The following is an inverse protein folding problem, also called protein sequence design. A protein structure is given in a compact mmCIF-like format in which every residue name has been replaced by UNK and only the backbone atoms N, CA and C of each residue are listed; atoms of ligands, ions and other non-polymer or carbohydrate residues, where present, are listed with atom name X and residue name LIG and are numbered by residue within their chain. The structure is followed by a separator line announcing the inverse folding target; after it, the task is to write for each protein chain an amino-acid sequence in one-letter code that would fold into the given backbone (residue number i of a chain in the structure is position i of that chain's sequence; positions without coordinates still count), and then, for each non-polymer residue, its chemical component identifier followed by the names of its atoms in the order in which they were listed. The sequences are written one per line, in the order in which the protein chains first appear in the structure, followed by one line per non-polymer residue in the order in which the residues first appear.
data_IF_878518015595
#
_entry.id   IF_878518015595
#
_cell.length_a   1.000
_cell.length_b   1.000
_cell.length_c   1.000
_cell.angle_alpha   90.00
_cell.angle_beta   90.00
_cell.angle_gamma   90.00
#
_symmetry.space_group_name_H-M   'P 1'
#
loop_
_entity.id
_entity.type
_entity.pdbx_description
1 polymer ?
#
# COMPACT_ATOMS: atom_id res chain seq x y z
N UNK A 1 6.10 -15.28 -27.11
CA UNK A 1 5.99 -16.26 -25.90
C UNK A 1 5.10 -14.53 -24.93
N UNK A 2 4.48 -15.23 -24.30
CA UNK A 2 3.63 -14.38 -23.43
C UNK A 2 3.66 -14.30 -22.03
N UNK A 3 4.48 -13.00 -21.33
CA UNK A 3 4.51 -13.89 -19.86
C UNK A 3 3.16 -12.60 -19.15
N UNK A 4 2.71 -13.39 -18.07
CA UNK A 4 1.70 -12.22 -17.30
C UNK A 4 2.20 -12.53 -15.86
N UNK A 5 2.29 -11.31 -15.41
CA UNK A 5 2.99 -11.08 -13.88
C UNK A 5 1.25 -10.67 -12.68
N UNK A 6 1.36 -11.41 -11.69
CA UNK A 6 0.03 -11.17 -11.37
C UNK A 6 0.86 -11.50 -9.68
N UNK A 7 0.02 -10.40 -8.86
CA UNK A 7 0.23 -10.48 -7.05
C UNK A 7 -1.04 -10.87 -6.33
N UNK A 8 -0.43 -12.05 -5.51
CA UNK A 8 -1.12 -12.20 -4.64
C UNK A 8 -1.23 -11.68 -3.34
N UNK A 9 -2.26 -11.07 -2.54
CA UNK A 9 -2.29 -10.54 -0.73
C UNK A 9 -3.38 -11.45 -0.53
N UNK A 10 -2.75 -11.68 0.85
CA UNK A 10 -3.97 -12.72 1.81
C UNK A 10 -3.86 -11.57 2.95
N UNK A 11 -4.83 -11.05 3.69
CA UNK A 11 -4.97 -10.18 4.67
C UNK A 11 -5.28 -11.25 5.91
N UNK A 12 -4.91 -10.68 6.99
CA UNK A 12 -4.62 -10.93 8.47
C UNK A 12 -6.12 -11.67 8.45
N UNK A 13 -7.26 -11.35 7.78
CA UNK A 13 -8.71 -11.98 8.05
C UNK A 13 -9.03 -12.96 6.95
N UNK A 14 -8.24 -13.71 6.21
CA UNK A 14 -8.17 -14.67 5.12
C UNK A 14 -8.74 -13.93 3.86
N UNK A 15 -8.94 -12.83 3.73
CA UNK A 15 -9.63 -12.30 2.49
C UNK A 15 -8.09 -12.66 1.69
N UNK A 16 -8.37 -12.71 -0.17
CA UNK A 16 -7.74 -12.84 -1.18
C UNK A 16 -7.63 -11.62 -2.10
N UNK A 17 -7.14 -11.07 -2.54
CA UNK A 17 -6.63 -9.84 -3.06
C UNK A 17 -5.50 -10.53 -4.40
N UNK A 18 -6.33 -10.17 -5.60
CA UNK A 18 -5.40 -10.85 -6.99
C UNK A 18 -5.41 -9.17 -7.92
N UNK A 19 -3.51 -8.88 -8.05
CA UNK A 19 -3.23 -7.38 -8.93
C UNK A 19 -2.94 -8.11 -10.00
N UNK A 20 -3.48 -7.59 -11.21
CA UNK A 20 -2.39 -8.02 -12.63
C UNK A 20 -1.73 -6.83 -12.50
N UNK A 21 -0.06 -7.00 -12.73
CA UNK A 21 0.84 -6.12 -12.84
C UNK A 21 1.49 -5.62 -14.05
N UNK A 22 0.51 -6.37 -14.88
CA UNK A 22 1.15 -6.58 -16.54
C UNK A 22 1.58 -7.75 -17.39
N UNK A 23 1.82 -7.20 -18.84
CA UNK A 23 2.16 -8.94 -19.51
C UNK A 23 3.58 -8.04 -19.85
N UNK A 24 4.17 -8.63 -20.22
CA UNK A 24 5.67 -9.22 -21.46
C UNK A 24 5.57 -9.79 -22.52
N UNK A 25 5.70 -9.36 -23.50
CA UNK A 25 6.03 -9.73 -24.89
C UNK A 25 7.44 -10.04 -24.78
N UNK A 26 7.43 -11.69 -25.95
CA UNK A 26 8.95 -11.66 -25.99
C UNK A 26 8.49 -12.65 -27.33
N UNK A 27 9.60 -12.00 -28.31
CA UNK A 27 9.83 -12.78 -29.91
C UNK A 27 10.75 -14.13 -29.39
N UNK A 28 10.26 -15.13 -30.19
CA UNK A 28 10.84 -16.79 -30.06
C UNK A 28 11.10 -17.12 -31.14
N UNK A 29 11.36 -16.59 -32.59
CA UNK A 29 11.79 -16.72 -33.86
C UNK A 29 13.16 -15.64 -34.07
N UNK A 30 12.96 -14.74 -33.59
CA UNK A 30 13.78 -13.61 -33.85
C UNK A 30 14.38 -13.31 -32.50
N UNK A 31 15.32 -13.81 -31.80
CA UNK A 31 15.61 -13.35 -30.36
C UNK A 31 16.71 -12.85 -30.45
N UNK A 32 16.70 -11.87 -29.72
CA UNK A 32 18.09 -10.70 -29.57
C UNK A 32 18.31 -11.06 -27.55
N UNK A 33 19.44 -10.39 -27.54
CA UNK A 33 19.97 -10.36 -25.67
C UNK A 33 18.73 -9.48 -24.94
N UNK A 34 18.16 -8.55 -25.08
CA UNK A 34 17.03 -7.90 -25.03
C UNK A 34 15.89 -8.64 -24.39
N UNK A 35 15.87 -10.06 -25.58
CA UNK A 35 14.71 -10.45 -25.30
C UNK A 35 14.61 -11.74 -24.04
N UNK A 36 15.56 -11.81 -22.93
CA UNK A 36 16.05 -12.33 -22.21
C UNK A 36 15.76 -11.74 -21.22
N UNK A 37 14.68 -12.47 -19.74
CA UNK A 37 14.82 -11.75 -18.40
C UNK A 37 14.22 -10.48 -18.53
N UNK A 38 13.87 -9.37 -17.43
CA UNK A 38 13.52 -8.31 -17.98
C UNK A 38 14.73 -7.30 -18.36
N UNK A 39 14.49 -6.62 -19.46
CA UNK A 39 14.98 -5.20 -19.34
C UNK A 39 14.97 -4.34 -18.15
N UNK A 40 16.05 -3.12 -17.82
CA UNK A 40 16.29 -2.54 -16.77
C UNK A 40 14.76 -1.28 -16.86
N UNK A 41 14.37 -1.13 -18.06
CA UNK A 41 13.33 -0.38 -17.97
C UNK A 41 11.63 -0.91 -17.79
N UNK A 42 11.64 -2.42 -18.06
CA UNK A 42 10.83 -3.47 -17.80
C UNK A 42 10.99 -3.54 -16.24
N UNK A 43 11.94 -4.10 -15.73
CA UNK A 43 12.49 -4.48 -14.24
C UNK A 43 11.65 -3.42 -13.09
N UNK A 44 12.14 -1.53 -13.62
CA UNK A 44 12.06 -0.40 -12.62
C UNK A 44 10.16 -0.19 -12.60
N UNK A 45 9.78 -0.44 -14.16
CA UNK A 45 8.31 -0.25 -14.04
C UNK A 45 7.50 -1.45 -13.20
N UNK A 46 7.78 -2.36 -13.47
CA UNK A 46 6.99 -3.41 -12.47
C UNK A 46 7.26 -3.95 -11.27
N UNK A 47 8.80 -3.24 -10.42
CA UNK A 47 9.13 -2.74 -9.45
C UNK A 47 8.19 -1.56 -8.80
N UNK A 48 7.78 -0.48 -9.40
CA UNK A 48 7.19 0.43 -8.82
C UNK A 48 5.58 0.50 -9.06
N UNK A 49 5.00 -0.69 -9.83
CA UNK A 49 3.53 -1.49 -10.11
C UNK A 49 3.15 -2.20 -8.11
N UNK A 50 4.38 -2.58 -8.68
CA UNK A 50 4.63 -3.67 -7.25
C UNK A 50 4.15 -3.01 -5.62
N UNK A 51 4.95 -2.38 -5.98
CA UNK A 51 5.38 -1.43 -4.46
C UNK A 51 4.07 -0.43 -4.64
N UNK A 52 3.02 0.18 -5.79
CA UNK A 52 2.08 0.32 -5.51
C UNK A 52 1.03 -0.28 -4.98
N UNK A 53 1.08 -1.32 -5.59
CA UNK A 53 -0.27 -2.27 -5.18
C UNK A 53 -0.06 -2.94 -3.59
N UNK A 54 0.98 -3.23 -3.42
CA UNK A 54 1.24 -3.51 -1.95
C UNK A 54 1.63 -2.44 -0.60
N UNK A 55 1.71 -1.64 -1.06
CA UNK A 55 1.18 0.00 -0.28
C UNK A 55 -0.62 0.17 -0.19
N UNK A 56 -0.74 -0.21 -1.36
CA UNK A 56 -2.40 -0.10 -1.36
C UNK A 56 -3.00 -0.93 -0.43
N UNK A 57 -3.13 -2.03 -0.57
CA UNK A 57 -2.82 -3.33 0.39
C UNK A 57 -2.73 -3.33 1.79
N UNK A 58 -1.57 -2.93 2.31
CA UNK A 58 -0.96 -2.33 3.50
C UNK A 58 -1.69 -1.31 4.17
N UNK A 59 -2.39 -0.30 3.51
CA UNK A 59 -2.80 1.10 4.23
C UNK A 59 -3.96 0.33 4.36
N UNK A 60 -4.88 -0.32 3.36
CA UNK A 60 -6.06 -1.21 4.04
C UNK A 60 -5.93 -2.10 5.48
N UNK A 61 -4.81 -2.99 5.04
CA UNK A 61 -5.01 -3.38 6.36
C UNK A 61 -4.54 -2.83 7.61
N UNK A 62 -3.66 -1.85 7.81
CA UNK A 62 -3.18 -1.30 8.85
C UNK A 62 -4.46 -0.38 9.20
N UNK A 63 -5.30 0.19 8.33
CA UNK A 63 -6.24 1.12 8.58
C UNK A 63 -7.28 -0.09 9.38
N UNK A 64 -7.94 -1.14 8.78
CA UNK A 64 -8.60 -1.95 9.44
C UNK A 64 -8.81 -2.22 10.54
N UNK A 65 -6.92 -2.96 10.90
CA UNK A 65 -6.87 -3.37 12.01
C UNK A 65 -7.25 -2.19 13.54
N UNK A 66 -7.02 -0.75 12.69
CA UNK A 66 -6.90 0.68 13.46
C UNK A 66 -8.29 1.10 13.57
N UNK A 67 -9.26 0.87 12.93
CA UNK A 67 -11.01 0.60 13.24
C UNK A 67 -11.18 -0.13 14.22
N UNK A 68 -10.59 -0.87 15.01
CA UNK A 68 -11.14 -1.47 16.71
C UNK A 68 -10.45 -0.60 17.95
N UNK A 69 -11.27 0.32 18.47
CA UNK A 69 -10.44 0.45 19.27
C UNK A 69 -10.09 -0.21 20.46
N UNK A 70 -9.29 -0.23 21.14
CA UNK A 70 -8.27 -1.36 21.94
C UNK A 70 -8.40 -1.52 23.27
N UNK A 71 -9.35 -0.36 23.73
CA UNK A 71 -10.03 -0.29 25.10
C UNK A 71 -11.58 -0.60 25.43
N UNK A 72 -12.33 -0.43 24.38
CA UNK A 72 -13.76 -1.11 24.77
C UNK A 72 -13.99 -2.01 23.19
N UNK A 73 -13.60 -2.18 22.36
CA UNK A 73 -13.52 -3.45 20.71
C UNK A 73 -14.52 -2.52 20.04
N UNK A 74 -14.96 -1.29 20.68
CA UNK A 74 -16.06 -0.52 19.39
C UNK A 74 -15.07 -0.62 18.04
N UNK A 75 -16.34 -0.39 16.80
CA UNK A 75 -15.54 -0.82 15.83
C UNK A 75 -15.90 0.83 15.41
N UNK A 76 -14.89 1.65 14.76
CA UNK A 76 -14.19 2.83 14.20
C UNK A 76 -14.55 3.37 13.09
N UNK A 77 -15.61 4.52 12.75
CA UNK A 77 -15.97 4.70 11.27
C UNK A 77 -14.62 5.66 10.75
N UNK A 78 -14.77 5.54 9.65
CA UNK A 78 -13.79 6.25 8.48
C UNK A 78 -14.31 7.20 8.70
N UNK A 79 -13.48 8.61 8.63
CA UNK A 79 -13.82 10.64 8.41
C UNK A 79 -13.91 10.74 7.25
N UNK A 80 -12.63 10.09 6.40
CA UNK A 80 -12.49 10.44 4.69
C UNK A 80 -11.20 10.18 4.91
N UNK A 81 -10.63 10.44 3.37
CA UNK A 81 -9.78 9.37 2.70
C UNK A 81 -9.09 10.66 2.11
N UNK A 82 -7.43 10.81 2.21
CA UNK A 82 -7.33 11.44 1.62
C UNK A 82 -5.92 11.00 0.78
N UNK A 83 -5.16 11.70 -0.01
CA UNK A 83 -4.45 10.87 -0.44
C UNK A 83 -2.84 11.82 -0.17
N UNK A 84 -1.73 10.37 -0.05
CA UNK A 84 -0.50 10.73 0.09
C UNK A 84 0.33 9.87 -0.65
N UNK A 85 0.85 11.20 -0.76
CA UNK A 85 2.98 10.11 -1.96
C UNK A 85 3.76 10.05 -0.69
N UNK A 86 4.68 8.83 -1.32
CA UNK A 86 4.92 7.67 -0.66
C UNK A 86 6.25 7.98 -1.38
N UNK A 87 7.03 8.43 -1.37
CA UNK A 87 8.88 8.20 -1.76
C UNK A 87 9.50 6.26 -2.19
N UNK A 88 9.42 5.84 -3.08
CA UNK A 88 10.20 4.73 -2.85
C UNK A 88 11.10 4.64 -3.79
N UNK A 89 12.03 3.49 -3.61
CA UNK A 89 13.56 3.76 -4.85
C UNK A 89 12.68 3.28 -5.96
N UNK A 90 11.71 3.08 -6.77
CA UNK A 90 11.35 2.97 -7.75
C UNK A 90 10.22 3.94 -8.19
N UNK A 91 10.23 5.11 -7.65
CA UNK A 91 9.80 6.26 -7.53
C UNK A 91 8.85 6.50 -6.93
N UNK A 92 7.71 7.99 -6.88
CA UNK A 92 7.04 8.48 -6.01
C UNK A 92 5.64 7.85 -6.54
N UNK A 93 4.66 7.29 -5.43
CA UNK A 93 3.30 6.68 -5.00
C UNK A 93 2.16 7.41 -4.57
N UNK A 94 1.23 7.34 -4.82
CA UNK A 94 0.22 8.36 -4.66
C UNK A 94 -0.65 7.14 -3.84
N UNK A 95 -1.27 7.36 -2.93
CA UNK A 95 -2.47 5.98 -2.24
C UNK A 95 -3.58 6.80 -1.32
N UNK A 96 -4.58 6.69 -1.20
CA UNK A 96 -5.27 7.14 -0.91
C UNK A 96 -5.52 6.29 0.87
N UNK A 97 -4.95 7.17 1.48
CA UNK A 97 -4.87 6.74 3.24
C UNK A 97 -6.38 7.60 3.91
N UNK A 98 -7.10 6.18 4.51
CA UNK A 98 -8.15 6.67 5.31
C UNK A 98 -7.68 7.03 6.64
N UNK A 99 -8.47 8.43 6.96
CA UNK A 99 -8.25 8.83 8.29
C UNK A 99 -9.41 8.37 9.39
N UNK A 100 -9.32 7.21 10.45
CA UNK A 100 -10.43 6.75 11.39
C UNK A 100 -10.52 7.70 12.55
N UNK A 101 -11.77 8.02 12.29
CA UNK A 101 -12.45 8.57 14.24
C UNK A 101 -12.07 8.29 15.23
N UNK A 102 -11.30 8.44 15.93
CA UNK A 102 -11.43 8.74 17.44
C UNK A 102 -12.57 8.29 18.59
N UNK A 103 -12.17 6.94 19.62
CA UNK A 103 -12.94 6.65 20.50
C UNK A 103 -12.63 7.62 21.42
N UNK A 104 -13.96 8.14 22.42
CA UNK A 104 -13.54 8.66 23.48
C UNK A 104 -12.92 8.06 25.04
N UNK A 105 -12.63 6.57 24.72
CA UNK A 105 -11.70 5.80 25.82
C UNK A 105 -10.42 6.32 25.91
N UNK A 106 -9.64 6.94 24.86
CA UNK A 106 -8.83 6.95 24.65
C UNK A 106 -8.41 8.49 24.86
N UNK A 107 -9.41 9.93 25.31
CA UNK A 107 -9.29 10.77 25.14
C UNK A 107 -8.83 11.51 26.38
N UNK A 108 -8.28 11.30 27.22
CA UNK A 108 -8.75 12.88 28.29
C UNK A 108 -9.18 13.92 28.27
N UNK A 109 -10.30 14.05 28.31
CA UNK A 109 -10.95 15.86 28.58
C UNK A 109 -11.47 16.81 27.81
N UNK A 110 -11.27 16.38 26.29
CA UNK A 110 -11.53 17.16 24.94
C UNK A 110 -12.92 16.48 24.11
N UNK A 111 -14.07 17.11 24.96
CA UNK A 111 -15.06 16.60 23.96
C UNK A 111 -15.38 17.55 22.88
N UNK A 112 -14.54 18.43 22.12
CA UNK A 112 -15.17 19.11 21.21
C UNK A 112 -14.55 18.87 19.74
N UNK A 113 -12.61 18.23 19.82
CA UNK A 113 -12.84 18.56 18.38
C UNK A 113 -13.16 16.74 17.74
N UNK A 114 -14.24 16.61 16.93
CA UNK A 114 -14.10 15.09 15.84
C UNK A 114 -13.05 15.02 15.67
N UNK A 115 -11.96 14.33 16.44
CA UNK A 115 -10.76 14.45 15.69
C UNK A 115 -10.37 12.81 15.21
N UNK A 116 -9.84 13.24 14.22
CA UNK A 116 -9.79 11.90 13.27
C UNK A 116 -8.45 11.37 12.70
N UNK A 117 -7.81 10.85 12.86
CA UNK A 117 -6.20 10.31 12.41
C UNK A 117 -6.21 9.98 11.68
N UNK A 118 -4.61 9.95 10.47
CA UNK A 118 -4.45 8.46 10.18
C UNK A 118 -3.26 7.79 10.63
N UNK A 119 -4.04 6.27 10.24
CA UNK A 119 -3.22 5.34 10.97
C UNK A 119 -1.34 5.57 10.39
N UNK A 120 -1.20 5.45 9.43
CA UNK A 120 -0.24 5.54 8.61
C UNK A 120 0.88 7.02 9.20
N UNK A 121 0.72 7.73 10.14
CA UNK A 121 1.34 9.03 10.39
C UNK A 121 2.29 8.43 11.59
N UNK A 122 1.64 7.11 12.19
CA UNK A 122 2.85 6.28 12.82
C UNK A 122 4.13 5.46 12.05
N UNK A 123 3.78 5.22 11.26
CA UNK A 123 4.48 4.09 10.15
C UNK A 123 5.19 5.09 9.31
N UNK A 124 4.64 5.93 8.71
CA UNK A 124 5.65 6.25 7.06
C UNK A 124 5.33 7.89 7.74
N UNK A 125 6.58 8.09 9.24
CA UNK A 125 6.47 9.73 9.29
C UNK A 125 6.84 10.57 7.99
N UNK A 126 7.98 10.17 7.51
CA UNK A 126 9.10 10.46 6.56
C UNK A 126 8.36 10.48 4.78
N UNK A 127 7.57 9.81 5.21
CA UNK A 127 6.56 9.80 3.57
C UNK A 127 7.70 8.96 2.36
N UNK A 128 8.26 8.35 3.25
CA UNK A 128 9.53 7.31 2.32
C UNK A 128 9.27 6.27 2.95
N UNK A 129 9.73 4.95 1.89
CA UNK A 129 10.17 3.88 2.63
C UNK A 129 11.47 3.83 2.50
N UNK A 130 12.03 2.86 3.68
CA UNK A 130 13.68 2.89 3.77
C UNK A 130 14.50 2.78 2.44
N UNK A 131 15.24 3.64 2.18
CA UNK A 131 15.99 3.32 1.44
C UNK A 131 17.14 2.92 1.65
N UNK A 132 17.44 2.19 2.79
CA UNK A 132 18.94 1.49 3.09
C UNK A 132 18.33 0.14 3.13
N UNK A 133 19.46 -0.57 2.38
CA UNK A 133 19.96 -1.69 2.05
C UNK A 133 21.24 -2.00 3.42
N UNK A 134 21.53 -2.39 4.32
CA UNK A 134 22.51 -2.50 5.46
C UNK A 134 23.52 -2.60 4.44
#
# INVERSE_FOLDING_TARGET
MKIRIRIETEFGWGEKRSHDLGTVERDSVEVSEEDFGLSLAEGKSLLKEIQRVLLEDQVEEISEVSRVCQFCGSYLPVHDRRERSIDTLFGRITVAVPRVRMCMCGLPGHLEIKAAYSPLTRVLRNRATPVTVP
#
